data_IF_331699759668
#
_entry.id   IF_331699759668
#
_cell.length_a   1.000
_cell.length_b   1.000
_cell.length_c   1.000
_cell.angle_alpha   90.00
_cell.angle_beta   90.00
_cell.angle_gamma   90.00
#
_symmetry.space_group_name_H-M   'P 1'
#
loop_
_entity.id
_entity.type
_entity.pdbx_description
1 polymer ?
#
# COMPACT_ATOMS: atom_id res chain seq x y z
N UNK A 1 -7.80 -0.10 16.86
CA UNK A 1 -8.54 1.19 16.12
C UNK A 1 -10.29 0.40 16.60
N UNK A 2 -10.87 0.45 17.80
CA UNK A 2 -12.18 0.12 17.92
C UNK A 2 -13.18 1.34 17.84
N UNK A 3 -13.98 0.45 17.60
CA UNK A 3 -15.87 1.48 16.75
C UNK A 3 -15.99 2.08 15.67
N UNK A 4 -15.86 1.79 14.74
CA UNK A 4 -16.90 2.73 13.28
C UNK A 4 -16.16 3.96 12.91
N UNK A 5 -15.07 4.00 13.66
CA UNK A 5 -13.74 5.28 13.07
C UNK A 5 -13.76 5.00 11.40
N UNK A 6 -14.37 5.89 10.78
CA UNK A 6 -13.86 6.31 8.80
C UNK A 6 -12.50 6.89 9.24
N UNK A 7 -11.63 6.49 8.47
CA UNK A 7 -10.10 6.96 8.08
C UNK A 7 -10.13 6.50 6.62
N UNK A 8 -9.95 8.12 6.50
CA UNK A 8 -9.11 7.97 4.62
C UNK A 8 -7.78 8.78 4.94
N UNK A 9 -6.96 7.67 3.70
CA UNK A 9 -5.55 8.42 3.86
C UNK A 9 -5.95 9.62 2.22
N UNK A 10 -5.74 10.95 2.80
CA UNK A 10 -5.24 12.15 2.03
C UNK A 10 -3.90 12.76 1.94
N UNK A 11 -3.64 13.47 1.04
CA UNK A 11 -2.50 14.37 0.91
C UNK A 11 -3.02 15.37 0.69
N UNK A 12 -1.98 16.83 0.56
CA UNK A 12 -2.44 17.86 0.98
C UNK A 12 -1.06 18.32 0.56
N UNK A 13 -1.31 20.11 -0.04
CA UNK A 13 -0.36 20.74 -0.65
C UNK A 13 0.12 22.44 0.48
N UNK A 14 0.98 22.71 0.56
CA UNK A 14 1.30 23.76 1.27
C UNK A 14 1.01 24.96 0.51
N UNK A 15 1.50 26.31 0.67
CA UNK A 15 1.65 27.42 -0.33
C UNK A 15 2.70 27.91 -1.73
N UNK A 16 3.63 26.36 -0.62
CA UNK A 16 4.34 26.69 -2.01
C UNK A 16 4.33 25.31 -2.94
N UNK A 17 3.38 24.75 -2.56
CA UNK A 17 3.08 23.37 -3.63
C UNK A 17 3.77 22.04 -3.27
N UNK A 18 4.36 22.02 -1.93
CA UNK A 18 5.03 20.94 -1.24
C UNK A 18 3.90 19.83 -0.67
N UNK A 19 3.52 18.56 -1.18
CA UNK A 19 2.72 17.41 -0.70
C UNK A 19 3.82 16.85 0.31
N UNK A 20 2.15 16.35 1.43
CA UNK A 20 2.54 15.63 2.29
C UNK A 20 1.14 15.19 2.61
N UNK A 21 1.29 14.28 3.20
CA UNK A 21 0.64 13.07 3.24
C UNK A 21 0.23 12.81 4.86
N UNK A 22 -1.48 12.48 4.89
CA UNK A 22 -1.96 12.88 6.28
C UNK A 22 -3.11 11.90 6.41
N UNK A 23 -4.07 11.85 7.49
CA UNK A 23 -5.33 11.07 7.30
C UNK A 23 -6.68 12.65 7.72
N UNK A 24 -7.58 11.82 7.24
CA UNK A 24 -8.60 12.67 7.51
C UNK A 24 -9.56 11.49 8.26
N UNK A 25 -10.29 11.62 9.31
CA UNK A 25 -11.05 10.84 10.17
C UNK A 25 -12.37 11.21 10.43
N UNK A 26 -13.67 10.12 10.84
CA UNK A 26 -14.84 10.89 11.36
C UNK A 26 -15.54 9.74 12.49
N UNK A 27 -15.48 9.85 13.67
CA UNK A 27 -16.14 9.11 14.86
C UNK A 27 -17.40 9.27 14.74
N UNK A 28 -18.15 9.63 13.71
CA UNK A 28 -19.75 10.03 14.33
C UNK A 28 -20.20 9.67 12.69
N UNK A 29 -20.06 8.74 11.89
CA UNK A 29 -20.45 7.83 10.66
C UNK A 29 -20.35 8.93 9.75
N UNK A 30 -19.36 9.97 9.50
CA UNK A 30 -18.81 10.78 8.27
C UNK A 30 -20.44 12.01 8.36
N UNK A 31 -20.30 12.71 9.25
CA UNK A 31 -21.17 13.44 9.99
C UNK A 31 -20.22 14.74 9.91
N UNK A 32 -19.22 14.55 11.00
CA UNK A 32 -17.78 15.19 10.71
C UNK A 32 -16.77 14.79 10.98
N UNK A 33 -16.05 15.30 9.87
CA UNK A 33 -14.79 15.37 9.67
C UNK A 33 -13.37 16.16 9.91
N UNK A 34 -12.17 15.59 11.07
CA UNK A 34 -11.35 15.98 11.46
C UNK A 34 -10.07 15.59 10.92
N UNK A 35 -9.21 16.60 10.59
CA UNK A 35 -7.78 16.55 9.84
C UNK A 35 -7.03 15.92 10.90
N UNK A 36 -5.88 15.21 10.53
CA UNK A 36 -5.21 14.81 11.67
C UNK A 36 -4.08 15.88 11.69
N UNK A 37 -3.26 16.02 13.11
CA UNK A 37 -1.98 16.86 13.52
C UNK A 37 -1.14 16.30 12.59
N UNK A 38 -0.66 15.63 12.66
CA UNK A 38 0.40 14.65 12.02
C UNK A 38 0.63 14.87 10.59
N UNK A 39 1.52 15.09 9.63
CA UNK A 39 1.83 14.82 8.75
C UNK A 39 3.42 13.81 8.44
N UNK A 40 3.15 13.34 7.11
CA UNK A 40 4.61 12.75 6.43
C UNK A 40 5.80 14.03 6.38
N UNK A 41 6.71 13.40 5.99
CA UNK A 41 7.86 14.56 5.77
C UNK A 41 7.50 14.80 4.25
N UNK A 42 8.25 15.95 3.93
CA UNK A 42 7.79 16.62 2.97
C UNK A 42 8.10 16.02 1.23
N UNK A 43 7.51 15.87 0.08
CA UNK A 43 7.72 15.40 -0.76
C UNK A 43 6.98 13.92 -0.70
N UNK A 44 6.09 13.27 0.32
CA UNK A 44 5.57 12.14 0.14
C UNK A 44 4.18 12.28 -0.11
N UNK A 45 3.74 11.75 -1.29
CA UNK A 45 2.29 11.60 -1.68
C UNK A 45 1.84 9.92 -1.98
N UNK A 46 0.64 10.04 -2.41
CA UNK A 46 -0.23 8.58 -2.60
C UNK A 46 -0.27 7.59 -1.45
N UNK A 47 -0.80 8.15 -0.38
CA UNK A 47 -0.89 7.21 1.25
C UNK A 47 -1.86 6.64 0.40
N UNK A 48 -1.15 5.39 1.46
CA UNK A 48 -2.60 3.86 1.05
C UNK A 48 -2.39 3.76 2.58
N UNK A 49 -3.40 3.19 3.38
CA UNK A 49 -3.66 2.86 5.14
C UNK A 49 -4.08 1.95 5.24
N UNK A 50 -3.72 1.14 6.38
CA UNK A 50 -4.86 -0.20 7.14
C UNK A 50 -4.00 -0.17 8.42
N UNK A 51 -5.06 -1.28 8.94
CA UNK A 51 -4.80 -0.98 10.30
C UNK A 51 -4.07 -2.16 10.76
N UNK A 52 -3.55 -2.74 11.85
CA UNK A 52 -2.65 -3.82 12.22
C UNK A 52 -2.55 -3.54 13.78
N UNK A 53 -2.51 -4.42 14.65
CA UNK A 53 -2.71 -4.43 16.25
C UNK A 53 -2.76 -3.24 16.61
N UNK A 54 -3.89 -2.63 16.41
CA UNK A 54 -4.34 -1.31 16.88
C UNK A 54 -3.96 0.14 16.89
N UNK A 55 -3.09 -0.01 15.78
CA UNK A 55 -2.39 1.28 15.19
C UNK A 55 -2.56 1.45 13.73
N UNK A 56 -2.52 2.26 13.37
CA UNK A 56 -2.74 2.66 11.77
C UNK A 56 -1.04 2.81 10.84
N UNK A 57 -1.15 2.07 9.81
CA UNK A 57 0.19 1.81 8.72
C UNK A 57 -0.24 3.08 7.89
N UNK A 58 0.71 3.63 7.73
CA UNK A 58 0.24 4.28 6.48
C UNK A 58 1.79 4.34 5.68
N UNK A 59 1.63 4.36 4.39
CA UNK A 59 2.49 3.65 3.10
C UNK A 59 2.86 4.69 2.00
N UNK A 60 3.59 5.52 1.75
CA UNK A 60 3.51 6.82 1.37
C UNK A 60 4.83 6.75 -0.03
N UNK A 61 4.64 7.29 -1.21
CA UNK A 61 5.90 6.94 -1.84
C UNK A 61 6.22 8.83 -1.63
N UNK A 62 7.56 8.41 -1.57
CA UNK A 62 8.67 9.93 -1.58
C UNK A 62 9.81 9.90 -2.61
N UNK A 63 10.45 10.84 -2.73
CA UNK A 63 11.46 11.26 -3.75
C UNK A 63 12.51 9.86 -3.79
N UNK A 64 12.67 9.18 -2.86
CA UNK A 64 14.09 8.67 -2.06
C UNK A 64 13.12 7.07 -1.85
N UNK A 65 11.75 6.63 -2.18
CA UNK A 65 11.28 5.32 -2.66
C UNK A 65 10.42 5.19 -1.28
N UNK A 66 9.47 4.89 -1.03
CA UNK A 66 8.58 3.80 -0.47
C UNK A 66 8.93 4.09 1.04
N UNK A 67 7.47 4.51 1.85
CA UNK A 67 8.32 4.35 3.37
C UNK A 67 6.62 4.67 4.11
N UNK A 68 6.61 3.31 5.41
CA UNK A 68 5.47 3.31 5.97
C UNK A 68 6.04 3.85 7.46
N UNK A 69 4.84 4.59 7.96
CA UNK A 69 4.93 5.21 9.33
C UNK A 69 3.53 4.45 10.26
N UNK A 70 4.36 3.81 11.74
CA UNK A 70 3.10 4.06 12.62
C UNK A 70 2.72 5.15 13.03
N UNK A 71 1.23 4.58 13.56
CA UNK A 71 0.51 5.66 14.39
C UNK A 71 -0.92 5.21 15.22
N UNK A 72 -0.39 5.44 16.91
CA UNK A 72 -1.09 4.81 17.68
C UNK A 72 -2.27 5.86 18.39
N UNK A 73 -2.35 6.95 17.34
CA UNK A 73 -2.60 8.44 18.16
C UNK A 73 -3.56 8.64 17.09
N UNK A 74 -4.21 8.27 15.54
CA UNK A 74 -4.72 8.64 14.90
C UNK A 74 -4.23 9.93 14.35
N UNK A 75 -3.19 9.54 13.96
CA UNK A 75 -2.16 10.37 12.59
C UNK A 75 -1.74 11.49 13.88
N UNK A 76 -2.09 11.59 15.12
CA UNK A 76 -1.56 12.87 15.59
C UNK A 76 0.39 12.74 15.85
N UNK A 77 0.80 11.75 15.86
CA UNK A 77 2.21 11.26 15.51
C UNK A 77 2.35 10.03 14.52
N UNK A 78 3.35 10.17 13.70
CA UNK A 78 4.18 9.32 12.63
C UNK A 78 5.42 8.88 13.75
N UNK A 79 5.46 7.17 13.69
CA UNK A 79 6.86 6.66 14.14
C UNK A 79 7.40 6.13 12.78
N UNK A 80 7.89 6.80 11.69
CA UNK A 80 8.64 5.84 11.16
C UNK A 80 9.49 4.42 11.32
N UNK A 81 9.46 3.87 10.61
CA UNK A 81 10.44 2.86 10.26
C UNK A 81 11.20 2.52 9.05
N UNK A 82 12.32 3.60 8.94
CA UNK A 82 12.91 3.76 7.10
C UNK A 82 13.13 1.85 6.41
N UNK A 83 11.59 1.47 5.40
CA UNK A 83 11.50 0.68 4.92
C UNK A 83 11.28 -0.66 5.36
N UNK A 84 10.99 -0.88 6.46
CA UNK A 84 10.49 -2.05 6.98
C UNK A 84 9.23 -2.13 8.11
N UNK A 85 8.43 -2.06 7.05
CA UNK A 85 7.49 -2.93 8.30
C UNK A 85 8.12 -4.66 7.99
N UNK A 86 8.47 -5.36 9.56
CA UNK A 86 9.02 -6.48 9.02
C UNK A 86 8.29 -7.35 8.54
N UNK A 87 8.85 -7.61 7.50
CA UNK A 87 8.42 -8.58 6.11
C UNK A 87 7.82 -8.14 5.22
N UNK A 88 7.87 -6.49 5.05
CA UNK A 88 7.24 -5.79 3.77
C UNK A 88 8.52 -5.33 2.98
N UNK A 89 8.88 -5.12 2.24
CA UNK A 89 10.40 -4.85 1.55
C UNK A 89 9.81 -3.73 0.47
N UNK A 90 10.33 -2.39 0.98
CA UNK A 90 9.81 -1.34 0.50
C UNK A 90 11.04 -0.57 -0.08
N UNK A 91 12.66 -1.19 0.31
CA UNK A 91 13.74 -0.36 -0.38
C UNK A 91 14.19 -1.28 -2.01
N UNK A 92 14.71 -0.39 -2.88
CA UNK A 92 15.10 -0.57 -3.53
C UNK A 92 16.53 -1.36 -3.63
N UNK A 93 17.12 -2.72 -3.75
CA UNK A 93 17.92 -3.35 -3.29
C UNK A 93 19.07 -2.49 -4.73
N UNK A 94 20.47 -2.05 -4.43
CA UNK A 94 21.53 -1.37 -4.87
C UNK A 94 21.76 -2.79 -5.79
N UNK A 95 20.85 -2.92 -6.90
CA UNK A 95 20.98 -3.89 -7.90
C UNK A 95 22.30 -3.09 -9.39
N UNK A 96 22.78 -3.81 -10.49
CA UNK A 96 22.70 -3.04 -11.82
C UNK A 96 21.60 -2.37 -12.44
N UNK A 97 20.37 -2.87 -12.07
CA UNK A 97 19.37 -2.38 -12.60
C UNK A 97 18.47 -1.62 -11.24
N UNK A 98 18.19 -0.01 -11.61
CA UNK A 98 17.04 0.21 -10.01
C UNK A 98 15.87 -0.51 -10.63
N UNK A 99 16.13 -1.50 -9.24
CA UNK A 99 14.84 -1.86 -9.46
C UNK A 99 13.98 -1.26 -8.31
N UNK A 100 12.97 -0.77 -8.67
CA UNK A 100 12.00 -0.12 -7.68
C UNK A 100 11.24 -1.13 -7.45
N UNK A 101 11.33 -2.01 -6.33
CA UNK A 101 10.66 -2.46 -5.42
C UNK A 101 9.15 -1.90 -4.76
N UNK A 102 8.12 -1.39 -5.43
CA UNK A 102 7.25 -0.89 -5.37
C UNK A 102 6.05 -1.54 -4.67
N UNK A 103 5.27 -1.03 -3.65
CA UNK A 103 4.32 -1.74 -3.05
C UNK A 103 3.30 -1.12 -3.35
N UNK A 104 1.97 -1.68 -4.51
CA UNK A 104 0.93 -0.91 -5.41
C UNK A 104 -0.58 -0.99 -3.73
N UNK A 105 -0.56 -2.00 -3.30
CA UNK A 105 -1.58 -2.27 -2.06
C UNK A 105 -1.07 -3.01 -1.14
N UNK A 106 -1.97 -2.32 -0.24
CA UNK A 106 -1.69 -2.86 1.04
C UNK A 106 -3.01 -2.93 2.65
N UNK A 107 -3.39 -4.81 2.29
CA UNK A 107 -4.63 -4.81 3.26
C UNK A 107 -4.57 -5.46 4.62
N UNK A 108 -5.19 -5.29 4.96
CA UNK A 108 -5.50 -6.38 6.20
C UNK A 108 -6.32 -7.28 5.84
N UNK A 109 -6.20 -8.51 6.57
CA UNK A 109 -6.81 -9.56 6.27
C UNK A 109 -7.14 -10.41 7.61
N UNK A 110 -8.27 -11.41 7.91
CA UNK A 110 -8.27 -12.45 9.10
C UNK A 110 -8.50 -13.74 8.05
N UNK A 111 -7.82 -14.44 7.51
CA UNK A 111 -7.80 -15.64 7.48
C UNK A 111 -7.36 -17.02 8.10
N UNK A 112 -8.48 -17.59 8.18
CA UNK A 112 -8.06 -18.60 9.34
C UNK A 112 -8.00 -18.65 10.51
N UNK A 113 -8.56 -17.74 10.72
CA UNK A 113 -8.71 -17.18 12.61
C UNK A 113 -6.83 -16.39 12.61
N UNK A 114 -6.01 -16.12 11.41
CA UNK A 114 -4.93 -15.44 12.00
C UNK A 114 -5.38 -13.97 11.17
N UNK A 115 -4.64 -12.69 11.71
CA UNK A 115 -4.59 -11.59 11.17
C UNK A 115 -3.60 -11.47 10.16
N UNK A 116 -3.35 -11.17 9.03
CA UNK A 116 -2.15 -11.21 8.51
C UNK A 116 -2.36 -9.79 7.29
N UNK A 117 -1.47 -9.24 7.09
CA UNK A 117 -1.26 -8.18 6.12
C UNK A 117 -0.98 -8.65 4.52
N UNK A 118 -1.63 -9.07 3.73
CA UNK A 118 -1.41 -8.84 1.93
C UNK A 118 -1.09 -7.84 1.40
N UNK A 119 -0.29 -7.83 0.39
CA UNK A 119 0.19 -6.80 -0.37
C UNK A 119 0.83 -7.26 -1.49
N UNK A 120 0.58 -6.58 -2.44
CA UNK A 120 1.14 -6.55 -3.87
C UNK A 120 2.54 -5.77 -3.77
N UNK A 121 3.29 -6.27 -4.71
CA UNK A 121 4.49 -5.77 -5.18
C UNK A 121 5.04 -5.90 -6.60
N UNK A 122 5.48 -4.85 -6.95
CA UNK A 122 6.64 -4.71 -7.82
C UNK A 122 7.83 -5.40 -7.75
N UNK A 123 8.39 -6.33 -8.57
CA UNK A 123 10.35 -6.55 -8.56
C UNK A 123 10.30 -7.96 -9.07
N UNK A 124 11.12 -8.38 -8.65
CA UNK A 124 11.86 -9.77 -8.82
C UNK A 124 11.82 -10.72 -7.45
N UNK A 125 11.02 -11.51 -7.68
CA UNK A 125 10.52 -13.07 -6.96
C UNK A 125 11.26 -13.89 -7.59
N UNK A 126 12.24 -14.73 -6.97
CA UNK A 126 12.97 -15.62 -7.70
C UNK A 126 13.77 -15.57 -8.93
N UNK A 127 14.63 -15.49 -8.98
CA UNK A 127 15.59 -16.07 -10.67
C UNK A 127 14.90 -15.91 -11.78
N UNK A 128 13.43 -15.58 -11.96
CA UNK A 128 12.88 -14.89 -13.36
C UNK A 128 12.88 -14.26 -13.74
N UNK A 129 13.79 -13.60 -15.01
CA UNK A 129 13.56 -12.27 -16.02
C UNK A 129 12.81 -11.36 -16.08
N UNK A 130 12.13 -11.35 -15.50
CA UNK A 130 10.67 -10.70 -15.54
C UNK A 130 10.44 -9.73 -14.73
N UNK A 131 11.20 -8.39 -14.98
CA UNK A 131 11.48 -7.43 -14.59
C UNK A 131 10.00 -6.65 -14.10
N UNK A 132 9.07 -7.22 -15.00
CA UNK A 132 7.04 -6.61 -15.17
C UNK A 132 6.40 -7.30 -13.94
N UNK A 133 6.46 -8.07 -13.28
CA UNK A 133 5.47 -8.92 -12.92
C UNK A 133 5.08 -8.12 -11.30
N UNK A 134 3.93 -8.41 -11.03
CA UNK A 134 3.14 -7.86 -9.61
C UNK A 134 2.79 -9.33 -8.98
N UNK A 135 3.70 -9.12 -7.60
CA UNK A 135 3.37 -10.22 -6.73
C UNK A 135 2.47 -9.81 -5.32
N UNK A 136 1.96 -11.04 -5.10
CA UNK A 136 1.11 -11.64 -3.84
C UNK A 136 2.10 -11.95 -3.17
N UNK A 137 2.21 -10.86 -1.75
CA UNK A 137 2.55 -11.62 -0.35
C UNK A 137 1.69 -11.62 1.03
N UNK A 138 2.02 -12.25 1.75
CA UNK A 138 1.40 -12.24 2.92
C UNK A 138 2.13 -12.18 3.87
N UNK A 139 2.13 -11.46 5.21
CA UNK A 139 3.09 -11.55 5.92
C UNK A 139 2.14 -11.37 7.33
N UNK A 140 2.44 -11.69 8.79
CA UNK A 140 2.19 -11.41 10.03
C UNK A 140 3.07 -10.46 10.88
N UNK A 141 3.38 -9.70 10.61
CA UNK A 141 4.19 -8.41 10.55
C UNK A 141 5.86 -8.90 11.21
N UNK A 142 5.82 -10.50 11.13
CA UNK A 142 7.31 -10.99 11.46
C UNK A 142 8.14 -12.25 10.73
N UNK A 143 7.41 -12.75 9.65
CA UNK A 143 7.58 -13.78 8.75
C UNK A 143 6.97 -13.04 7.51
N UNK A 144 7.18 -13.40 6.23
CA UNK A 144 7.07 -13.30 5.04
C UNK A 144 7.13 -14.12 4.09
N UNK A 145 5.81 -14.33 3.20
CA UNK A 145 5.48 -15.55 2.42
C UNK A 145 5.13 -14.70 1.29
N UNK A 146 6.43 -15.40 -0.08
CA UNK A 146 5.99 -14.98 -1.16
C UNK A 146 4.91 -16.43 -1.78
N UNK A 147 3.67 -15.60 -2.51
CA UNK A 147 2.70 -16.48 -2.64
C UNK A 147 2.75 -16.76 -4.08
N UNK A 148 2.92 -15.75 -5.03
CA UNK A 148 3.05 -15.84 -6.81
C UNK A 148 2.84 -14.68 -7.49
N UNK A 149 2.98 -14.33 -8.59
CA UNK A 149 2.75 -13.54 -9.59
C UNK A 149 1.16 -13.81 -10.27
N UNK A 150 0.91 -12.27 -9.60
CA UNK A 150 -1.06 -11.99 -9.62
C UNK A 150 -1.14 -11.36 -10.97
N UNK A 151 -0.10 -10.31 -11.65
CA UNK A 151 -0.29 -9.68 -12.47
C UNK A 151 1.03 -9.38 -13.62
N UNK A 152 0.93 -9.35 -14.67
CA UNK A 152 2.35 -9.07 -15.57
C UNK A 152 1.46 -7.68 -16.01
N UNK A 153 3.05 -7.00 -15.42
CA UNK A 153 3.12 -5.28 -16.19
C UNK A 153 3.66 -5.80 -17.91
N UNK A 154 3.07 -5.32 -18.93
CA UNK A 154 3.51 -5.58 -19.91
C UNK A 154 4.72 -4.39 -20.55
N UNK A 155 5.38 -5.13 -21.82
CA UNK A 155 6.81 -4.13 -22.11
C UNK A 155 6.59 -2.64 -22.97
N UNK A 156 4.82 -2.31 -22.77
CA UNK A 156 4.07 -1.22 -23.40
C UNK A 156 3.99 -0.11 -22.28
N UNK A 157 4.04 0.64 -22.55
CA UNK A 157 4.22 2.09 -21.94
C UNK A 157 2.76 2.39 -21.20
N UNK A 158 2.31 1.07 -20.86
CA UNK A 158 0.66 1.28 -20.00
C UNK A 158 0.93 1.55 -18.57
N UNK A 159 0.30 2.38 -17.80
CA UNK A 159 0.56 2.39 -16.21
C UNK A 159 -0.88 1.51 -15.64
N UNK A 160 0.45 0.58 -14.92
CA UNK A 160 -0.99 -0.58 -14.22
C UNK A 160 -0.82 -0.05 -12.33
N UNK A 161 -2.20 -0.17 -12.17
CA UNK A 161 -2.53 0.42 -10.86
C UNK A 161 -3.52 -1.15 -10.11
N UNK A 162 -3.29 -1.35 -9.08
CA UNK A 162 -3.80 -2.43 -8.77
C UNK A 162 -4.68 -2.09 -7.28
N UNK A 163 -5.53 -3.14 -6.57
CA UNK A 163 -6.21 -2.90 -5.26
C UNK A 163 -6.66 -3.97 -4.77
N UNK A 164 -6.32 -4.47 -4.22
CA UNK A 164 -6.54 -5.86 -2.86
C UNK A 164 -8.15 -5.59 -2.67
N UNK A 165 -9.19 -7.02 -2.53
CA UNK A 165 -10.03 -6.58 -1.49
C UNK A 165 -10.12 -7.91 -1.23
N UNK A 166 -9.96 -8.41 0.20
CA UNK A 166 -10.46 -9.85 0.57
C UNK A 166 -11.87 -9.17 1.40
N UNK A 167 -12.70 -10.14 0.96
CA UNK A 167 -14.13 -10.40 1.07
C UNK A 167 -14.35 -11.73 1.26
N UNK A 168 -15.51 -11.95 1.98
CA UNK A 168 -16.63 -13.59 2.20
C UNK A 168 -15.54 -14.25 2.35
N UNK A 169 -14.04 -14.29 2.60
CA UNK A 169 -13.29 -15.51 2.47
C UNK A 169 -12.29 -15.38 1.19
N UNK A 170 -13.08 -14.69 0.53
CA UNK A 170 -12.33 -14.45 -1.03
C UNK A 170 -11.44 -13.11 -1.59
N UNK A 171 -9.90 -13.78 -1.99
CA UNK A 171 -9.48 -12.17 -2.19
C UNK A 171 -9.42 -11.84 -3.71
N UNK A 172 -9.39 -10.61 -3.58
CA UNK A 172 -9.61 -10.14 -5.49
C UNK A 172 -9.10 -9.33 -5.49
N UNK A 173 -8.30 -9.06 -6.70
CA UNK A 173 -7.61 -8.07 -7.40
C UNK A 173 -7.96 -7.05 -8.40
N UNK A 174 -7.84 -6.26 -8.62
CA UNK A 174 -8.77 -4.82 -9.36
C UNK A 174 -7.76 -4.42 -9.86
N UNK A 175 -7.46 -4.35 -11.73
CA UNK A 175 -6.36 -3.92 -11.80
C UNK A 175 -6.37 -2.86 -12.67
N UNK A 176 -5.98 -2.13 -13.01
CA UNK A 176 -6.42 -0.94 -14.40
C UNK A 176 -5.23 -0.73 -14.90
N UNK A 177 -5.51 -0.82 -16.20
CA UNK A 177 -4.28 -0.76 -17.08
C UNK A 177 -4.29 0.56 -17.77
N UNK A 178 -3.40 1.35 -18.56
CA UNK A 178 -3.89 2.93 -19.08
C UNK A 178 -2.93 3.10 -20.29
N UNK A 179 -3.21 3.48 -21.19
CA UNK A 179 -2.01 4.44 -21.97
C UNK A 179 -2.65 5.88 -22.04
N UNK A 180 -2.29 6.55 -23.03
CA UNK A 180 -2.47 7.84 -23.61
C UNK A 180 -4.03 8.01 -23.91
N UNK A 181 -4.29 6.71 -24.66
CA UNK A 181 -5.67 7.00 -25.31
C UNK A 181 -6.75 6.02 -24.84
N UNK A 182 -6.41 4.98 -23.75
CA UNK A 182 -7.45 4.22 -23.27
C UNK A 182 -7.26 3.70 -21.86
N UNK A 183 -8.10 3.25 -21.45
CA UNK A 183 -7.62 2.82 -20.22
C UNK A 183 -9.02 1.95 -20.10
N UNK A 184 -9.06 -0.04 -19.39
CA UNK A 184 -9.34 -1.15 -18.82
C UNK A 184 -9.29 -1.01 -17.67
N UNK A 185 -10.34 -1.90 -17.02
CA UNK A 185 -10.52 -2.23 -15.75
C UNK A 185 -10.98 -3.21 -15.85
N UNK A 186 -9.45 -4.80 -14.68
CA UNK A 186 -10.51 -6.12 -14.82
C UNK A 186 -9.98 -6.05 -13.10
N UNK A 187 -11.36 -7.39 -12.85
CA UNK A 187 -11.78 -7.81 -11.36
C UNK A 187 -11.33 -9.68 -11.77
N UNK A 188 -10.29 -9.66 -10.81
CA UNK A 188 -9.77 -11.41 -10.90
C UNK A 188 -10.29 -11.49 -9.53
N UNK A 189 -10.89 -12.96 -9.60
CA UNK A 189 -10.59 -13.58 -7.78
C UNK A 189 -9.40 -14.34 -7.98
N UNK A 190 -8.71 -14.62 -6.89
CA UNK A 190 -7.60 -15.20 -7.21
C UNK A 190 -7.94 -16.82 -6.19
N UNK A 191 -8.32 -17.63 -6.79
CA UNK A 191 -8.32 -18.87 -6.61
C UNK A 191 -7.32 -19.93 -6.62
N UNK A 192 -6.15 -20.21 -6.16
CA UNK A 192 -5.56 -20.66 -5.82
C UNK A 192 -3.87 -20.02 -6.20
#
# INVERSE_FOLDING_TARGET
MEGGTLVLPVFAFDDSGVDFSMIIYSTDDGENWMLSNGTSPKECSNPRITEWEGSLLILVDCEDGQRVYESRDMGTTWTGTIGTLPGVWTKSQPSPRDLSLHVDSLITATIEERKVMLYTQRGYALGEDKTAALYLWVTDNNRSFYVGPVAMEDDGNWELATTLLYSDGKLHLLERRSDYESSVMSLSRLTE
#
